data_IF_961433705470
#
_entry.id   IF_961433705470
#
_cell.length_a   1.000
_cell.length_b   1.000
_cell.length_c   1.000
_cell.angle_alpha   90.00
_cell.angle_beta   90.00
_cell.angle_gamma   90.00
#
_symmetry.space_group_name_H-M   'P 1'
#
loop_
_entity.id
_entity.type
_entity.pdbx_description
1 polymer ?
#
# COMPACT_ATOMS: atom_id res chain seq x y z
N UNK A 1 13.64 -8.48 12.03
CA UNK A 1 13.86 -9.43 12.83
C UNK A 1 14.95 -9.21 13.75
N UNK A 2 16.10 -8.48 13.55
CA UNK A 2 16.92 -7.54 14.78
C UNK A 2 16.82 -7.41 16.12
N UNK A 3 15.55 -6.44 16.11
CA UNK A 3 14.83 -6.52 17.33
C UNK A 3 14.77 -7.01 18.14
N UNK A 4 13.84 -8.46 17.69
CA UNK A 4 13.23 -9.86 18.40
C UNK A 4 14.10 -10.28 19.23
N UNK A 5 15.65 -10.63 18.33
CA UNK A 5 16.74 -11.09 19.04
C UNK A 5 17.28 -10.68 20.55
N UNK A 6 16.90 -9.31 20.29
CA UNK A 6 17.95 -8.43 21.63
C UNK A 6 16.87 -8.98 23.29
N UNK A 7 15.31 -9.50 22.80
CA UNK A 7 14.37 -9.66 24.12
C UNK A 7 14.80 -11.33 24.26
N UNK A 8 15.41 -12.15 23.55
CA UNK A 8 15.52 -13.53 23.59
C UNK A 8 16.01 -14.02 24.90
N UNK A 9 15.26 -14.62 25.80
CA UNK A 9 15.01 -15.04 27.63
C UNK A 9 17.23 -15.97 27.17
N UNK A 10 16.71 -16.91 26.23
CA UNK A 10 18.30 -17.53 26.16
C UNK A 10 18.80 -17.41 24.58
N UNK A 11 20.36 -16.48 25.35
CA UNK A 11 20.82 -16.50 24.23
C UNK A 11 22.56 -17.40 23.93
N UNK A 12 23.13 -17.53 23.29
CA UNK A 12 24.34 -18.63 22.80
C UNK A 12 25.43 -17.91 23.47
N UNK A 13 26.33 -19.01 24.09
CA UNK A 13 27.63 -18.38 24.63
C UNK A 13 28.79 -19.42 24.46
N UNK A 14 29.73 -18.94 23.77
CA UNK A 14 30.66 -20.06 23.64
C UNK A 14 31.35 -19.93 24.89
N UNK A 15 31.57 -21.19 25.31
CA UNK A 15 32.63 -21.94 26.47
C UNK A 15 33.69 -21.75 26.38
N UNK A 16 34.16 -20.45 26.86
CA UNK A 16 36.21 -20.41 26.74
C UNK A 16 36.62 -21.16 27.37
N UNK A 17 36.58 -21.99 27.64
CA UNK A 17 37.21 -23.26 28.42
C UNK A 17 37.36 -24.13 27.59
N UNK A 18 36.21 -25.02 27.15
CA UNK A 18 36.13 -25.72 26.04
C UNK A 18 36.56 -25.48 24.69
N UNK A 19 36.19 -23.99 24.26
CA UNK A 19 36.81 -23.68 22.79
C UNK A 19 37.89 -23.75 22.55
N UNK A 20 38.44 -24.48 21.60
CA UNK A 20 39.90 -24.73 20.89
C UNK A 20 40.39 -23.31 20.01
N UNK A 21 38.94 -22.59 19.93
CA UNK A 21 39.18 -21.00 18.87
C UNK A 21 39.78 -21.43 17.68
N UNK A 22 38.94 -22.55 17.27
CA UNK A 22 39.09 -23.23 15.41
C UNK A 22 38.53 -22.16 14.89
N UNK A 23 37.76 -21.28 15.03
CA UNK A 23 36.82 -20.21 13.98
C UNK A 23 35.61 -20.57 13.05
N UNK A 24 35.68 -22.06 13.15
CA UNK A 24 34.35 -22.66 12.45
C UNK A 24 33.51 -21.69 12.22
N UNK A 25 32.74 -21.56 13.76
CA UNK A 25 31.81 -20.87 13.70
C UNK A 25 31.59 -19.73 13.03
N UNK A 26 32.39 -18.71 13.58
CA UNK A 26 32.72 -17.14 12.85
C UNK A 26 32.50 -17.58 11.37
N UNK A 27 33.06 -18.71 10.57
CA UNK A 27 33.07 -18.77 9.17
C UNK A 27 32.06 -18.65 8.66
N UNK A 28 30.97 -19.74 9.15
CA UNK A 28 29.09 -19.73 9.37
C UNK A 28 28.30 -18.37 9.32
N UNK A 29 29.04 -17.62 10.00
CA UNK A 29 28.15 -16.87 10.77
C UNK A 29 27.88 -15.46 9.50
N UNK A 30 27.05 -16.14 8.85
CA UNK A 30 26.03 -14.96 7.75
C UNK A 30 26.23 -13.68 7.99
N UNK A 31 25.89 -13.29 9.90
CA UNK A 31 25.75 -11.96 10.03
C UNK A 31 27.16 -11.69 10.74
N UNK A 32 28.10 -12.27 10.54
CA UNK A 32 29.39 -11.83 11.06
C UNK A 32 29.72 -11.23 12.59
N UNK A 33 28.70 -11.97 13.39
CA UNK A 33 28.57 -11.25 15.00
C UNK A 33 29.40 -12.10 16.10
N UNK A 34 30.20 -13.24 15.44
CA UNK A 34 31.19 -14.03 16.20
C UNK A 34 32.59 -13.45 15.99
N UNK A 35 33.49 -12.87 17.48
CA UNK A 35 34.67 -12.63 17.04
C UNK A 35 35.50 -13.90 17.57
N UNK A 36 36.36 -14.40 16.61
CA UNK A 36 37.53 -15.35 16.87
C UNK A 36 37.87 -15.39 18.18
N UNK A 37 38.57 -14.21 18.10
CA UNK A 37 39.99 -14.02 19.28
C UNK A 37 39.40 -13.57 20.56
N UNK A 38 38.02 -12.72 20.90
CA UNK A 38 37.65 -12.69 22.37
C UNK A 38 36.43 -14.12 22.78
N UNK A 39 36.12 -14.67 21.42
CA UNK A 39 34.79 -16.19 21.64
C UNK A 39 33.88 -15.61 22.57
N UNK A 40 33.86 -14.34 21.43
CA UNK A 40 32.26 -13.57 21.94
C UNK A 40 31.21 -13.67 20.91
N UNK A 41 29.98 -13.27 21.12
CA UNK A 41 28.72 -13.30 19.96
C UNK A 41 28.19 -11.55 20.18
N UNK A 42 28.27 -11.12 19.24
CA UNK A 42 27.48 -9.69 19.23
C UNK A 42 26.23 -9.88 18.73
N UNK A 43 25.12 -10.02 19.65
CA UNK A 43 23.71 -9.67 19.60
C UNK A 43 22.95 -8.37 19.05
N UNK A 44 23.73 -7.59 19.11
CA UNK A 44 22.98 -6.59 18.02
C UNK A 44 22.69 -6.82 16.54
N UNK A 45 23.64 -7.50 16.25
CA UNK A 45 23.56 -8.37 14.65
C UNK A 45 22.90 -9.68 14.57
N UNK A 46 23.01 -10.48 15.47
CA UNK A 46 23.44 -11.75 15.39
C UNK A 46 21.30 -12.01 15.04
N UNK A 47 21.16 -12.70 14.15
CA UNK A 47 19.71 -13.25 13.58
C UNK A 47 19.10 -14.28 14.33
N UNK A 48 19.88 -15.14 15.01
CA UNK A 48 19.79 -16.36 15.66
C UNK A 48 19.11 -17.54 14.65
N UNK A 49 20.20 -17.56 13.42
CA UNK A 49 19.81 -18.86 12.88
C UNK A 49 20.24 -20.25 13.11
N UNK A 50 21.47 -20.03 14.56
CA UNK A 50 21.67 -21.37 14.78
C UNK A 50 22.67 -22.41 13.99
N UNK A 51 23.42 -21.89 12.84
CA UNK A 51 23.91 -22.77 12.09
C UNK A 51 25.46 -22.59 13.18
N UNK A 52 26.05 -22.01 13.76
CA UNK A 52 26.91 -21.83 14.35
C UNK A 52 27.23 -23.46 15.58
N UNK A 53 25.95 -23.44 16.06
CA UNK A 53 26.08 -24.84 17.19
C UNK A 53 25.98 -25.73 16.56
N UNK A 54 25.57 -26.19 15.22
CA UNK A 54 26.01 -27.60 14.67
C UNK A 54 27.07 -27.64 13.49
N UNK A 55 28.01 -26.54 13.47
CA UNK A 55 29.17 -26.64 12.78
C UNK A 55 29.97 -26.58 14.11
N UNK A 56 30.23 -26.91 15.85
CA UNK A 56 30.87 -26.34 16.49
C UNK A 56 31.80 -28.09 16.98
N UNK A 57 32.94 -28.29 16.79
CA UNK A 57 33.63 -29.61 16.40
C UNK A 57 33.60 -30.21 18.31
N UNK A 58 33.62 -28.96 18.87
CA UNK A 58 34.09 -29.02 20.30
C UNK A 58 32.68 -29.01 21.18
N UNK A 59 31.24 -28.71 20.98
CA UNK A 59 30.86 -28.30 21.57
C UNK A 59 30.03 -27.68 22.18
N UNK A 60 31.24 -26.66 22.03
CA UNK A 60 31.52 -25.25 23.17
C UNK A 60 30.26 -24.23 23.24
N UNK A 61 29.73 -24.40 22.15
CA UNK A 61 28.33 -23.44 22.04
C UNK A 61 27.33 -24.01 22.70
N UNK A 62 26.76 -23.26 23.85
CA UNK A 62 25.79 -23.32 24.38
C UNK A 62 24.56 -22.24 25.04
N UNK A 63 23.40 -22.54 24.84
CA UNK A 63 22.42 -21.86 25.32
C UNK A 63 22.43 -21.50 26.88
N UNK A 64 23.02 -20.27 27.25
CA UNK A 64 22.63 -19.55 28.52
C UNK A 64 21.13 -19.06 28.77
N UNK A 65 20.85 -18.68 30.20
CA UNK A 65 19.49 -17.94 30.17
C UNK A 65 20.11 -16.74 30.43
N UNK A 66 19.75 -15.37 30.48
CA UNK A 66 20.47 -14.38 30.56
C UNK A 66 20.33 -14.13 32.12
N UNK A 67 20.63 -13.40 33.18
CA UNK A 67 20.83 -13.15 33.99
C UNK A 67 20.09 -11.85 33.46
N UNK A 68 19.29 -11.24 34.15
CA UNK A 68 19.10 -9.20 33.80
C UNK A 68 19.50 -8.49 34.53
N UNK A 69 20.57 -8.94 35.73
CA UNK A 69 20.89 -7.76 35.98
C UNK A 69 21.96 -6.83 35.88
N UNK A 70 22.31 -7.09 34.75
CA UNK A 70 23.83 -6.47 33.92
C UNK A 70 23.85 -6.09 32.18
N UNK A 71 22.35 -5.22 32.30
CA UNK A 71 21.73 -4.67 31.39
C UNK A 71 22.38 -3.10 31.19
N UNK A 72 23.41 -2.50 30.98
CA UNK A 72 23.57 -1.18 30.92
C UNK A 72 23.37 -1.00 29.50
N UNK A 73 22.26 0.12 29.68
CA UNK A 73 22.01 0.96 27.77
C UNK A 73 23.26 1.86 27.70
N UNK A 74 24.03 1.26 26.90
CA UNK A 74 25.15 2.08 25.96
C UNK A 74 24.46 2.78 25.19
N UNK A 75 23.52 4.22 25.92
CA UNK A 75 24.04 5.27 24.83
C UNK A 75 24.57 6.29 24.41
N UNK A 76 25.04 5.80 23.12
CA UNK A 76 26.06 7.16 22.02
C UNK A 76 25.32 8.31 22.30
N UNK A 77 25.81 9.26 23.02
CA UNK A 77 25.72 10.52 23.54
C UNK A 77 25.54 11.45 22.15
N UNK A 78 26.26 10.49 21.43
CA UNK A 78 26.98 11.78 20.28
C UNK A 78 25.95 11.60 18.74
N UNK A 79 25.30 10.56 18.89
CA UNK A 79 24.28 10.21 17.88
C UNK A 79 22.86 10.86 18.38
N UNK A 80 22.70 11.14 19.62
CA UNK A 80 21.42 11.68 20.21
C UNK A 80 21.59 13.26 19.65
N UNK A 81 22.66 13.88 19.99
CA UNK A 81 23.16 15.48 20.32
C UNK A 81 23.04 15.80 18.14
N UNK A 82 23.52 14.75 17.34
CA UNK A 82 23.44 15.01 15.81
C UNK A 82 22.21 15.09 15.62
N UNK A 83 21.21 14.18 15.82
CA UNK A 83 19.89 14.22 15.86
C UNK A 83 18.86 14.95 16.42
N UNK A 84 18.95 15.64 17.64
CA UNK A 84 18.33 16.58 17.98
C UNK A 84 18.53 18.19 17.68
N UNK A 85 19.85 18.33 16.48
CA UNK A 85 20.51 19.37 16.27
C UNK A 85 20.15 19.64 15.48
N UNK A 86 20.08 18.49 14.37
CA UNK A 86 19.70 18.37 13.06
C UNK A 86 18.32 18.73 12.81
N UNK A 87 17.21 17.84 13.21
CA UNK A 87 15.79 18.39 13.62
C UNK A 87 15.39 20.05 13.46
N UNK A 88 16.15 21.05 13.77
CA UNK A 88 15.84 22.30 13.91
C UNK A 88 15.94 22.82 12.66
N UNK A 89 17.27 22.35 11.58
CA UNK A 89 17.17 22.98 10.56
C UNK A 89 15.99 22.32 9.43
N UNK A 90 15.82 21.32 9.67
CA UNK A 90 14.48 20.56 9.06
C UNK A 90 12.90 21.33 9.14
N UNK A 91 13.00 21.53 10.39
CA UNK A 91 11.80 22.75 11.08
C UNK A 91 11.39 23.95 9.77
N UNK A 92 12.71 24.74 9.46
CA UNK A 92 12.79 25.93 8.69
C UNK A 92 12.01 25.51 7.41
N UNK A 93 12.56 24.65 7.01
CA UNK A 93 12.37 24.55 5.03
C UNK A 93 11.29 23.84 5.07
N UNK A 94 9.87 24.03 5.65
CA UNK A 94 8.50 23.27 5.09
C UNK A 94 7.48 24.23 5.32
N UNK A 95 7.46 25.72 6.14
CA UNK A 95 6.40 26.50 6.00
C UNK A 95 6.34 27.31 4.58
N UNK A 96 7.14 26.89 3.83
CA UNK A 96 6.88 27.12 2.56
C UNK A 96 6.50 25.91 1.42
N UNK A 97 6.39 25.01 1.90
CA UNK A 97 5.26 23.71 1.15
C UNK A 97 3.98 23.73 1.00
N UNK A 98 3.64 24.40 2.00
CA UNK A 98 1.80 24.00 2.75
C UNK A 98 1.22 24.81 1.67
N UNK A 99 0.88 25.81 0.69
CA UNK A 99 0.64 26.45 0.15
C UNK A 99 -0.37 25.90 -1.13
N UNK A 100 -0.52 24.56 -1.69
CA UNK A 100 -1.17 23.68 -2.16
C UNK A 100 -2.23 23.87 -1.31
N UNK A 101 -3.64 24.40 -2.12
CA UNK A 101 -4.65 24.23 -1.62
C UNK A 101 -5.39 23.60 -1.98
N UNK A 102 -5.10 21.99 -1.03
CA UNK A 102 -5.74 20.99 -0.86
C UNK A 102 -7.63 21.45 -0.38
N UNK A 103 -8.48 20.94 -0.95
CA UNK A 103 -9.96 21.63 -0.14
C UNK A 103 -9.34 20.21 0.97
N UNK A 104 -9.45 21.23 1.77
CA UNK A 104 -9.79 20.66 3.31
C UNK A 104 -11.13 20.26 3.81
N UNK A 105 -12.06 19.67 3.91
CA UNK A 105 -13.42 19.21 4.43
C UNK A 105 -13.43 19.52 6.35
N UNK A 106 -14.40 20.69 6.17
CA UNK A 106 -14.67 21.10 7.60
C UNK A 106 -15.33 20.62 8.11
N UNK A 107 -16.40 20.25 7.86
CA UNK A 107 -17.08 18.76 8.09
C UNK A 107 -17.20 17.44 8.09
N UNK A 108 -17.36 16.57 8.77
CA UNK A 108 -17.67 15.10 8.91
C UNK A 108 -18.53 14.60 8.37
N UNK A 109 -18.61 13.38 7.49
CA UNK A 109 -19.03 12.84 6.70
C UNK A 109 -19.79 12.29 7.75
N UNK A 110 -21.26 11.52 7.30
CA UNK A 110 -22.21 11.41 8.52
C UNK A 110 -22.69 9.27 7.88
N UNK A 111 -22.84 9.55 6.66
CA UNK A 111 -23.08 7.81 6.36
C UNK A 111 -22.26 7.32 6.01
N UNK A 112 -21.74 6.02 6.69
CA UNK A 112 -20.63 5.05 5.79
C UNK A 112 -20.95 4.11 4.62
N UNK A 113 -19.77 3.97 4.04
CA UNK A 113 -19.86 3.46 2.65
C UNK A 113 -20.36 1.70 3.03
N UNK A 114 -21.65 1.99 2.04
CA UNK A 114 -22.07 -0.38 2.07
C UNK A 114 -21.04 -0.77 0.55
N UNK A 115 -19.95 -1.18 1.37
CA UNK A 115 -19.25 -2.47 0.42
C UNK A 115 -19.90 -3.61 0.67
N UNK A 116 -20.61 -4.35 -0.48
CA UNK A 116 -21.35 -5.66 -0.69
C UNK A 116 -20.01 -6.42 -0.72
N UNK A 117 -19.15 -6.30 -1.73
CA UNK A 117 -18.28 -6.99 -2.04
C UNK A 117 -16.69 -6.08 -1.84
N UNK A 118 -16.01 -7.03 -1.61
CA UNK A 118 -14.19 -6.09 -2.22
C UNK A 118 -14.37 -6.60 -3.35
N UNK A 119 -13.26 -5.74 -3.35
CA UNK A 119 -12.88 -5.63 -5.64
C UNK A 119 -11.64 -6.12 -5.41
N UNK A 120 -11.84 -6.98 -6.50
CA UNK A 120 -10.75 -7.91 -7.16
C UNK A 120 -10.12 -7.53 -7.99
N UNK A 121 -8.90 -8.12 -7.76
CA UNK A 121 -7.70 -7.34 -9.56
C UNK A 121 -8.36 -7.47 -10.90
N UNK A 122 -8.18 -6.70 -11.94
CA UNK A 122 -8.61 -7.21 -13.21
C UNK A 122 -8.17 -8.43 -13.67
N UNK A 123 -9.02 -9.20 -14.39
CA UNK A 123 -8.15 -9.96 -14.68
C UNK A 123 -8.70 -11.77 -14.17
N UNK A 124 -9.14 -11.26 -12.52
CA UNK A 124 -9.77 -12.27 -11.58
C UNK A 124 -11.15 -12.89 -12.23
N UNK A 125 -11.71 -12.56 -12.81
CA UNK A 125 -13.61 -13.36 -13.85
C UNK A 125 -14.01 -12.78 -12.81
N UNK A 126 -14.31 -13.71 -11.61
CA UNK A 126 -15.01 -14.12 -10.46
C UNK A 126 -13.80 -13.46 -8.93
N UNK A 127 -15.34 -13.26 -7.74
CA UNK A 127 -14.29 -13.35 -6.83
C UNK A 127 -14.12 -15.03 -6.26
N UNK A 128 -15.06 -15.71 -6.46
CA UNK A 128 -15.08 -17.19 -5.84
C UNK A 128 -14.05 -17.64 -6.65
N UNK A 129 -13.40 -17.30 -8.38
CA UNK A 129 -12.43 -17.71 -8.72
C UNK A 129 -11.42 -17.59 -8.60
N UNK A 130 -11.41 -16.03 -7.90
CA UNK A 130 -9.81 -15.27 -7.57
C UNK A 130 -9.96 -16.66 -5.77
N UNK A 131 -10.43 -15.69 -4.99
CA UNK A 131 -10.18 -16.82 -4.07
C UNK A 131 -9.87 -18.43 -3.69
N UNK A 132 -10.50 -19.00 -4.60
CA UNK A 132 -10.29 -20.74 -5.03
C UNK A 132 -8.81 -20.43 -5.42
N UNK A 133 -8.15 -19.73 -6.03
CA UNK A 133 -7.16 -19.78 -7.28
C UNK A 133 -5.76 -19.29 -6.48
N UNK A 134 -6.19 -18.11 -5.47
CA UNK A 134 -4.81 -17.41 -5.12
C UNK A 134 -4.70 -17.62 -4.02
N UNK A 135 -3.15 -18.31 -4.15
CA UNK A 135 -2.08 -18.77 -2.82
C UNK A 135 -1.39 -17.72 -1.89
N UNK A 136 -2.61 -16.46 -2.28
CA UNK A 136 -1.69 -15.12 -1.67
C UNK A 136 -0.03 -15.25 -1.35
N UNK A 137 0.62 -15.10 -2.77
CA UNK A 137 2.00 -15.44 -3.17
C UNK A 137 2.84 -13.68 -3.53
N UNK A 138 1.61 -12.90 -3.19
CA UNK A 138 2.07 -11.41 -3.20
C UNK A 138 2.71 -10.77 -4.13
N UNK A 139 3.21 -11.88 -4.99
CA UNK A 139 3.88 -11.46 -6.40
C UNK A 139 2.63 -9.76 -7.12
N UNK A 140 1.77 -9.81 -7.36
CA UNK A 140 1.03 -8.86 -8.14
C UNK A 140 0.68 -7.39 -7.17
N UNK A 141 1.15 -7.99 -5.53
CA UNK A 141 1.06 -6.72 -4.38
C UNK A 141 2.62 -6.13 -4.73
N UNK A 142 3.57 -6.77 -5.33
CA UNK A 142 4.82 -5.78 -5.03
C UNK A 142 5.31 -5.43 -6.56
N UNK A 143 4.21 -6.06 -7.81
CA UNK A 143 4.19 -5.35 -8.72
C UNK A 143 3.45 -4.59 -9.00
N UNK A 144 2.89 -4.07 -8.17
CA UNK A 144 1.65 -3.05 -8.71
C UNK A 144 2.32 -1.59 -7.94
N UNK A 145 2.36 -0.83 -9.19
CA UNK A 145 3.35 0.09 -8.99
C UNK A 145 2.30 1.43 -8.08
N UNK A 146 1.18 1.23 -8.33
CA UNK A 146 -0.02 2.09 -7.47
C UNK A 146 0.20 1.66 -5.89
N UNK A 147 0.33 0.47 -5.64
CA UNK A 147 0.53 0.02 -4.45
C UNK A 147 -1.07 0.22 -3.83
N UNK A 148 -2.02 -0.28 -4.96
CA UNK A 148 -3.68 -0.04 -4.58
C UNK A 148 -4.03 -1.22 -3.92
N UNK A 149 -3.07 -2.75 -4.52
CA UNK A 149 -3.27 -4.03 -3.96
C UNK A 149 -2.94 -3.91 -2.59
N UNK A 150 -3.36 -4.76 -1.42
CA UNK A 150 -3.20 -4.67 -0.19
C UNK A 150 -4.06 -5.82 -0.12
N UNK A 151 -2.80 -6.71 1.43
CA UNK A 151 -3.07 -7.86 1.78
C UNK A 151 -4.61 -7.73 2.40
N UNK A 152 -5.04 -8.82 2.28
CA UNK A 152 -6.24 -8.25 2.82
C UNK A 152 -6.68 -9.71 4.20
N UNK A 153 -7.65 -8.94 4.87
CA UNK A 153 -7.52 -9.50 6.83
C UNK A 153 -8.76 -9.96 6.78
N UNK A 154 -9.90 -9.05 6.32
CA UNK A 154 -11.61 -9.42 6.82
C UNK A 154 -11.75 -9.28 5.51
N UNK A 155 -11.65 -8.86 4.59
CA UNK A 155 -12.42 -8.57 3.14
C UNK A 155 -12.84 -9.78 2.14
N UNK A 156 -12.04 -10.63 2.33
CA UNK A 156 -12.86 -12.40 1.85
C UNK A 156 -13.26 -13.22 2.55
N UNK A 157 -13.08 -12.60 4.19
CA UNK A 157 -13.35 -13.65 5.12
C UNK A 157 -12.64 -14.63 5.66
N UNK A 158 -12.55 -15.12 6.74
CA UNK A 158 -11.56 -15.87 7.60
C UNK A 158 -10.62 -16.55 7.10
N UNK A 159 -10.88 -17.43 5.71
CA UNK A 159 -10.71 -18.45 5.40
C UNK A 159 -9.43 -17.73 4.04
N UNK A 160 -9.76 -16.63 3.72
CA UNK A 160 -9.17 -16.06 2.09
C UNK A 160 -8.20 -14.89 2.71
N UNK A 161 -7.74 -15.03 3.97
CA UNK A 161 -6.66 -14.37 4.61
C UNK A 161 -4.81 -13.78 3.41
N UNK A 162 -4.80 -12.65 3.53
CA UNK A 162 -3.55 -11.95 3.11
C UNK A 162 -3.77 -12.54 1.32
N UNK A 163 -4.90 -12.77 1.24
CA UNK A 163 -5.13 -12.39 -0.21
C UNK A 163 -5.17 -11.46 -1.01
N UNK A 164 -4.64 -10.52 -1.97
CA UNK A 164 -4.55 -9.37 -2.55
C UNK A 164 -6.41 -8.44 -2.71
N UNK A 165 -6.19 -7.77 -2.22
CA UNK A 165 -8.06 -6.90 -2.42
C UNK A 165 -7.41 -5.32 -3.44
N UNK A 166 -8.34 -4.93 -3.93
CA UNK A 166 -7.86 -3.40 -4.09
C UNK A 166 -8.64 -2.76 -3.22
N UNK A 167 -6.91 -1.71 -2.43
CA UNK A 167 -7.92 -0.76 -0.94
C UNK A 167 -7.41 0.93 -1.60
N UNK A 168 -9.11 1.04 -1.87
CA UNK A 168 -8.95 2.80 -2.29
C UNK A 168 -8.68 3.82 -1.38
N UNK A 169 -8.38 3.34 -0.18
CA UNK A 169 -7.84 4.35 1.04
C UNK A 169 -6.57 4.66 0.50
N UNK A 170 -5.34 3.45 0.10
CA UNK A 170 -4.24 3.62 -0.17
C UNK A 170 -4.10 4.05 -1.69
N UNK A 171 -4.69 3.68 -2.71
CA UNK A 171 -4.28 4.36 -3.57
C UNK A 171 -5.72 3.91 -4.47
N UNK A 172 -5.20 4.28 -5.86
CA UNK A 172 -6.18 3.45 -7.11
C UNK A 172 -5.77 2.79 -7.99
N UNK A 173 -6.60 2.02 -8.72
CA UNK A 173 -6.08 1.02 -9.82
C UNK A 173 -5.68 1.82 -10.96
N UNK A 174 -4.50 2.08 -11.97
CA UNK A 174 -3.96 2.70 -13.03
C UNK A 174 -4.21 2.20 -14.15
N UNK A 175 -5.21 2.88 -14.95
CA UNK A 175 -6.04 2.84 -15.78
C UNK A 175 -5.22 2.27 -16.89
N UNK A 176 -3.98 2.48 -17.20
CA UNK A 176 -3.32 2.26 -18.51
C UNK A 176 -2.59 0.59 -17.72
N UNK A 177 -2.31 0.29 -16.64
CA UNK A 177 -1.21 -0.74 -16.47
C UNK A 177 -1.80 -2.04 -16.19
N UNK A 178 -1.19 -2.64 -16.59
CA UNK A 178 -1.50 -4.61 -16.79
C UNK A 178 -0.90 -5.53 -15.50
N UNK A 179 0.57 -5.24 -14.94
CA UNK A 179 1.83 -5.85 -14.08
C UNK A 179 0.88 -7.14 -13.51
N UNK A 180 -0.23 -6.45 -12.60
CA UNK A 180 -0.60 -7.62 -11.75
C UNK A 180 -1.52 -8.97 -12.71
N UNK A 181 -1.35 -8.35 -13.67
CA UNK A 181 -1.61 -9.53 -14.56
C UNK A 181 -0.51 -10.69 -15.53
N UNK A 182 0.58 -10.08 -15.47
CA UNK A 182 1.46 -10.75 -16.01
C UNK A 182 1.99 -11.55 -14.76
N UNK A 183 2.11 -11.18 -13.92
CA UNK A 183 2.85 -11.55 -12.87
C UNK A 183 2.03 -12.92 -12.38
N UNK A 184 0.93 -13.33 -12.53
CA UNK A 184 0.00 -14.32 -11.82
C UNK A 184 0.43 -15.68 -11.94
N UNK A 185 0.78 -16.39 -10.92
CA UNK A 185 1.78 -17.83 -11.65
C UNK A 185 0.69 -18.68 -11.84
N UNK A 186 -0.57 -18.53 -10.63
CA UNK A 186 -1.88 -19.52 -10.62
C UNK A 186 -2.78 -18.83 -11.27
N UNK A 187 -2.80 -18.18 -12.18
CA UNK A 187 -3.91 -17.41 -13.32
C UNK A 187 -5.20 -17.59 -11.98
N UNK A 188 -5.04 -16.92 -11.08
CA UNK A 188 -6.17 -16.47 -10.11
C UNK A 188 -6.01 -14.81 -10.37
N UNK A 189 -5.73 -14.27 -11.39
CA UNK A 189 -5.84 -13.36 -12.43
C UNK A 189 -4.99 -14.00 -13.62
N UNK A 190 -5.56 -13.98 -14.94
CA UNK A 190 -5.66 -14.03 -15.78
C UNK A 190 -4.59 -13.15 -16.63
N UNK A 191 -3.69 -13.37 -17.68
CA UNK A 191 -2.78 -12.10 -18.08
C UNK A 191 -4.14 -11.50 -18.98
N UNK A 192 -4.18 -10.32 -19.02
CA UNK A 192 -5.33 -9.06 -19.79
C UNK A 192 -4.03 -8.26 -20.71
N UNK A 193 -4.78 -7.83 -21.97
CA UNK A 193 -3.87 -6.89 -22.60
C UNK A 193 -4.52 -5.40 -21.69
N UNK A 194 -3.80 -4.27 -22.31
CA UNK A 194 -4.46 -2.76 -22.19
C UNK A 194 -5.66 -2.80 -22.55
N UNK A 195 -5.72 -3.27 -23.77
CA UNK A 195 -6.99 -3.16 -24.31
C UNK A 195 -8.21 -3.62 -23.81
N UNK A 196 -8.31 -4.46 -23.36
CA UNK A 196 -9.16 -5.37 -22.36
C UNK A 196 -8.98 -5.10 -20.96
N UNK A 197 -8.04 -4.42 -20.42
CA UNK A 197 -8.38 -4.10 -19.38
C UNK A 197 -9.24 -2.69 -19.20
N UNK A 198 -9.27 -2.21 -20.34
CA UNK A 198 -9.92 -0.86 -20.06
C UNK A 198 -11.51 -0.98 -20.37
N UNK A 199 -12.04 -2.30 -20.75
CA UNK A 199 -13.20 -2.46 -20.65
C UNK A 199 -13.98 -3.57 -19.41
N UNK A 200 -12.50 -4.21 -18.86
CA UNK A 200 -12.96 -5.07 -17.58
C UNK A 200 -13.70 -4.29 -16.15
N UNK A 201 -14.84 -4.40 -15.87
CA UNK A 201 -15.63 -3.97 -14.74
C UNK A 201 -15.18 -4.38 -13.46
N UNK A 202 -14.68 -4.25 -12.80
CA UNK A 202 -14.43 -5.20 -11.74
C UNK A 202 -15.21 -4.52 -10.35
N UNK A 203 -15.71 -3.26 -10.60
CA UNK A 203 -16.87 -2.71 -10.01
C UNK A 203 -17.44 -1.56 -10.14
N UNK A 204 -18.76 -1.11 -9.34
CA UNK A 204 -19.42 0.02 -9.72
C UNK A 204 -19.22 1.32 -8.40
N UNK A 205 -18.93 2.20 -9.29
CA UNK A 205 -18.99 3.50 -8.28
C UNK A 205 -20.37 3.99 -7.92
N UNK A 206 -20.79 4.49 -6.61
CA UNK A 206 -21.89 4.44 -5.41
C UNK A 206 -21.63 5.84 -5.13
N UNK A 207 -22.16 7.38 -5.47
CA UNK A 207 -22.34 8.38 -4.48
C UNK A 207 -23.45 8.50 -3.49
N UNK A 208 -22.60 9.27 -2.84
CA UNK A 208 -23.61 9.60 -1.55
C UNK A 208 -23.35 10.97 -1.38
N UNK A 209 -25.24 11.73 -1.72
CA UNK A 209 -24.71 12.69 -1.85
C UNK A 209 -24.59 13.59 -0.71
N UNK A 210 -25.19 13.57 0.33
CA UNK A 210 -25.11 13.68 1.83
C UNK A 210 -23.91 13.90 2.32
N UNK A 211 -22.92 12.97 1.78
CA UNK A 211 -21.41 12.93 2.26
C UNK A 211 -20.74 14.26 1.65
N UNK A 212 -21.04 14.37 0.42
CA UNK A 212 -20.51 15.36 -0.67
C UNK A 212 -20.11 16.86 -0.07
N UNK A 213 -18.90 17.18 -0.05
CA UNK A 213 -18.48 18.81 -0.18
C UNK A 213 -19.62 19.83 -0.33
N UNK A 214 -19.74 19.21 -1.82
CA UNK A 214 -20.82 20.25 -2.39
C UNK A 214 -21.90 20.49 -1.91
N UNK A 215 -22.73 19.63 -0.90
CA UNK A 215 -23.91 19.66 -0.36
C UNK A 215 -24.24 20.18 0.93
N UNK A 216 -22.74 19.68 1.38
CA UNK A 216 -22.88 19.76 3.11
C UNK A 216 -22.01 21.16 3.47
N UNK A 217 -20.96 21.83 2.84
CA UNK A 217 -20.09 22.61 2.82
C UNK A 217 -20.56 23.71 1.15
N UNK A 218 -21.70 23.56 0.45
CA UNK A 218 -22.13 24.56 -0.44
C UNK A 218 -20.78 24.70 -1.35
N UNK A 219 -19.70 24.29 -0.95
CA UNK A 219 -18.43 24.22 -2.23
C UNK A 219 -18.14 23.82 -3.03
N UNK A 220 -17.81 24.57 -4.27
CA UNK A 220 -17.34 23.97 -5.73
C UNK A 220 -16.09 22.55 -5.82
N UNK A 221 -16.55 21.54 -5.87
CA UNK A 221 -15.02 20.76 -6.19
C UNK A 221 -15.85 19.52 -7.16
N UNK A 222 -14.88 19.49 -7.74
CA UNK A 222 -14.76 18.63 -9.30
C UNK A 222 -13.69 17.03 -8.93
N UNK A 223 -13.04 16.90 -8.02
CA UNK A 223 -12.30 16.05 -7.71
C UNK A 223 -12.28 14.72 -8.26
N UNK A 224 -13.66 14.08 -8.01
CA UNK A 224 -14.05 12.77 -8.67
C UNK A 224 -14.04 12.60 -9.99
N UNK A 225 -14.29 13.89 -10.98
CA UNK A 225 -15.23 13.44 -12.37
C UNK A 225 -13.45 14.14 -12.99
N UNK A 226 -12.77 14.64 -12.80
CA UNK A 226 -11.03 14.97 -13.10
C UNK A 226 -10.27 13.79 -13.08
N UNK A 227 -10.46 13.42 -11.84
CA UNK A 227 -9.33 11.58 -11.81
C UNK A 227 -10.40 10.83 -12.37
N UNK A 228 -11.57 10.86 -12.54
CA UNK A 228 -12.14 9.29 -13.61
C UNK A 228 -11.72 9.65 -15.37
N UNK A 229 -11.18 8.82 -15.49
CA UNK A 229 -10.28 8.50 -16.76
C UNK A 229 -11.48 8.13 -17.72
N UNK A 230 -12.93 7.09 -17.48
CA UNK A 230 -13.18 7.01 -18.37
C UNK A 230 -14.64 7.82 -18.40
N UNK A 231 -14.74 9.00 -17.95
CA UNK A 231 -15.66 9.82 -17.95
C UNK A 231 -17.16 9.28 -17.34
N UNK A 232 -16.68 8.04 -16.61
CA UNK A 232 -18.28 7.45 -15.81
C UNK A 232 -18.85 8.76 -14.82
N UNK A 233 -17.83 9.36 -14.06
CA UNK A 233 -18.29 10.28 -13.19
C UNK A 233 -18.21 11.77 -14.30
N UNK A 234 -19.77 12.85 -13.83
CA UNK A 234 -19.40 13.89 -14.71
C UNK A 234 -19.99 14.64 -13.46
N UNK A 235 -19.50 16.32 -13.98
CA UNK A 235 -20.12 17.24 -13.03
C UNK A 235 -21.46 17.70 -13.60
N UNK A 236 -22.43 17.32 -13.18
CA UNK A 236 -24.30 18.52 -13.48
C UNK A 236 -23.95 19.64 -12.68
N UNK A 237 -25.40 20.46 -13.18
CA UNK A 237 -25.62 21.50 -12.54
C UNK A 237 -26.22 21.26 -11.54
N UNK A 238 -25.87 21.97 -10.53
CA UNK A 238 -26.60 21.75 -9.23
C UNK A 238 -27.32 22.99 -8.82
N UNK A 239 -27.81 23.28 -7.52
CA UNK A 239 -28.20 24.16 -6.64
C UNK A 239 -27.15 25.92 -6.65
N UNK A 240 -27.54 26.42 -7.56
CA UNK A 240 -27.21 28.02 -7.71
C UNK A 240 -25.78 27.61 -8.87
N UNK A 241 -24.66 28.13 -8.86
CA UNK A 241 -23.77 27.97 -9.54
C UNK A 241 -22.64 26.68 -8.85
N UNK A 242 -22.99 25.81 -8.57
CA UNK A 242 -22.43 24.68 -8.27
C UNK A 242 -22.84 23.40 -9.12
N UNK A 243 -22.01 22.63 -9.24
CA UNK A 243 -21.40 21.59 -9.98
C UNK A 243 -21.82 20.21 -8.87
N UNK A 244 -22.37 19.34 -8.98
CA UNK A 244 -22.32 18.14 -8.42
C UNK A 244 -22.13 16.74 -9.32
N UNK A 245 -20.95 15.45 -8.68
CA UNK A 245 -20.85 14.79 -9.73
C UNK A 245 -22.32 13.74 -10.02
N UNK A 246 -22.20 13.41 -11.23
CA UNK A 246 -23.35 12.06 -11.67
C UNK A 246 -22.74 10.91 -12.06
N UNK A 247 -22.59 9.83 -11.49
CA UNK A 247 -22.70 8.22 -11.91
C UNK A 247 -22.85 7.44 -13.06
N UNK A 248 -22.44 7.53 -14.28
CA UNK A 248 -22.69 6.50 -15.00
C UNK A 248 -22.00 5.45 -15.04
N UNK A 249 -23.11 4.59 -14.16
CA UNK A 249 -22.30 3.14 -14.30
C UNK A 249 -21.54 2.17 -15.11
N UNK A 250 -22.77 2.47 -16.28
CA UNK A 250 -22.03 1.80 -18.20
C UNK A 250 -20.65 1.64 -18.34
N UNK A 251 -19.79 2.78 -18.04
CA UNK A 251 -18.80 3.29 -18.15
C UNK A 251 -17.89 3.05 -16.94
N UNK A 252 -18.34 2.74 -16.04
CA UNK A 252 -17.38 2.82 -14.97
C UNK A 252 -16.41 1.48 -15.07
N UNK A 253 -15.58 1.64 -14.59
CA UNK A 253 -14.66 0.69 -14.98
C UNK A 253 -13.92 -0.32 -13.05
N UNK A 254 -14.46 0.51 -12.03
CA UNK A 254 -14.25 0.48 -11.04
C UNK A 254 -12.95 0.76 -10.36
N UNK A 255 -11.83 1.60 -11.44
CA UNK A 255 -10.74 1.96 -11.32
C UNK A 255 -10.30 2.33 -9.63
N UNK A 256 -11.00 2.99 -8.81
CA UNK A 256 -11.15 3.56 -7.41
C UNK A 256 -10.86 4.89 -7.38
N UNK A 257 -10.18 5.34 -8.39
CA UNK A 257 -9.63 6.99 -8.58
C UNK A 257 -10.27 7.54 -8.18
N UNK A 258 -11.70 8.06 -8.63
CA UNK A 258 -12.72 8.89 -8.03
C UNK A 258 -12.68 8.71 -6.34
N UNK A 259 -12.75 7.67 -5.87
CA UNK A 259 -13.20 7.17 -4.21
C UNK A 259 -11.90 7.72 -3.59
N UNK A 260 -10.45 7.85 -3.80
CA UNK A 260 -9.02 8.05 -3.34
C UNK A 260 -9.28 9.88 -3.43
N UNK A 261 -9.46 10.37 -5.11
CA UNK A 261 -9.26 11.43 -4.56
C UNK A 261 -10.36 12.12 -4.06
N UNK A 262 -11.67 11.59 -3.48
CA UNK A 262 -12.67 12.08 -2.41
C UNK A 262 -12.13 12.95 -1.08
N UNK A 263 -11.94 14.02 -1.05
CA UNK A 263 -11.47 14.87 -0.18
C UNK A 263 -12.43 14.36 1.37
N UNK A 264 -13.44 14.34 1.33
CA UNK A 264 -14.31 13.80 2.61
C UNK A 264 -13.60 12.78 3.50
N UNK A 265 -13.82 12.89 4.74
CA UNK A 265 -13.81 11.84 6.07
C UNK A 265 -14.87 12.20 6.89
N UNK A 266 -14.94 11.19 7.96
CA UNK A 266 -14.37 9.83 7.73
C UNK A 266 -14.97 9.08 6.93
N UNK A 267 -15.55 8.99 5.76
CA UNK A 267 -16.75 8.65 4.54
C UNK A 267 -16.19 9.25 3.95
N UNK A 268 -16.64 8.30 2.10
CA UNK A 268 -16.01 8.73 1.65
C UNK A 268 -17.24 9.37 1.05
N UNK A 269 -17.56 10.53 -0.27
CA UNK A 269 -19.19 11.03 -1.07
C UNK A 269 -19.03 9.89 -2.41
N UNK A 270 -18.14 9.62 -2.68
CA UNK A 270 -18.04 8.36 -3.77
C UNK A 270 -17.23 7.13 -3.31
N UNK A 271 -17.45 6.21 -3.97
CA UNK A 271 -16.46 4.87 -3.49
C UNK A 271 -17.13 3.71 -4.25
N UNK A 272 -16.00 2.91 -4.40
CA UNK A 272 -16.55 1.26 -5.49
C UNK A 272 -16.61 0.43 -4.41
N UNK A 273 -17.98 0.02 -4.92
CA UNK A 273 -18.85 -1.36 -4.52
C UNK A 273 -17.98 -2.60 -5.82
N UNK A 274 -17.99 -3.83 -5.21
CA UNK A 274 -17.40 -4.51 -6.16
C UNK A 274 -18.08 -5.30 -7.04
N UNK A 275 -18.06 -6.07 -7.81
CA UNK A 275 -18.49 -6.90 -8.65
C UNK A 275 -18.25 -8.29 -8.60
N UNK A 276 -19.32 -9.23 -8.21
CA UNK A 276 -19.14 -10.61 -7.66
C UNK A 276 -18.12 -11.30 -8.87
N UNK A 277 -18.96 -10.67 -9.98
CA UNK A 277 -18.87 -11.38 -11.46
C UNK A 277 -18.00 -10.39 -12.15
N UNK A 278 -17.24 -10.41 -12.84
CA UNK A 278 -16.41 -9.12 -13.67
C UNK A 278 -17.58 -8.82 -14.90
N UNK A 279 -17.90 -7.55 -14.82
CA UNK A 279 -18.58 -6.99 -16.21
C UNK A 279 -18.07 -6.47 -17.30
N UNK A 280 -18.37 -6.66 -18.40
CA UNK A 280 -18.10 -5.73 -19.25
C UNK A 280 -18.35 -3.65 -19.64
N UNK A 281 -17.59 -2.81 -19.18
CA UNK A 281 -17.48 -1.28 -19.34
C UNK A 281 -17.87 -1.09 -21.16
N UNK A 282 -18.72 -0.61 -21.17
CA UNK A 282 -19.21 0.50 -22.58
C UNK A 282 -17.98 1.42 -22.32
N UNK A 283 -17.22 1.88 -23.62
CA UNK A 283 -16.43 3.02 -24.04
C UNK A 283 -17.60 4.33 -24.09
N UNK A 284 -17.47 5.54 -23.25
CA UNK A 284 -18.43 6.28 -23.59
C UNK A 284 -17.75 7.00 -25.15
N UNK A 285 -19.09 7.19 -25.91
CA UNK A 285 -18.67 7.96 -27.18
C UNK A 285 -17.96 9.43 -27.20
N UNK A 286 -16.39 9.39 -27.74
CA UNK A 286 -15.84 10.44 -28.03
C UNK A 286 -16.68 11.17 -28.87
N UNK A 287 -17.45 12.82 -28.42
CA UNK A 287 -17.57 13.70 -29.42
C UNK A 287 -16.43 13.99 -29.86
N UNK A 288 -15.67 14.00 -31.28
CA UNK A 288 -14.57 14.74 -31.91
C UNK A 288 -14.49 16.19 -31.88
N UNK A 289 -14.79 17.36 -30.47
CA UNK A 289 -14.23 18.36 -30.43
C UNK A 289 -13.57 18.83 -32.17
N UNK A 290 -13.76 19.18 -33.04
CA UNK A 290 -13.07 19.13 -34.24
C UNK A 290 -13.14 21.14 -34.23
N UNK A 291 -12.11 21.27 -32.83
CA UNK A 291 -11.66 22.76 -32.70
C UNK A 291 -10.05 22.89 -33.94
N UNK A 292 -10.45 23.75 -35.14
CA UNK A 292 -9.63 24.33 -35.95
C UNK A 292 -8.99 25.06 -34.68
N UNK A 293 -7.82 24.72 -33.87
CA UNK A 293 -7.03 25.67 -33.30
C UNK A 293 -6.22 26.85 -34.22
N UNK A 294 -6.59 27.73 -34.45
CA UNK A 294 -5.82 28.71 -35.09
C UNK A 294 -4.87 29.45 -34.29
N UNK A 295 -3.72 29.06 -34.78
CA UNK A 295 -2.33 29.23 -34.03
C UNK A 295 -1.58 30.65 -34.27
N UNK A 296 -2.89 31.20 -34.88
CA UNK A 296 -2.27 32.71 -35.36
C UNK A 296 -2.41 33.63 -34.22
N UNK A 297 -2.47 33.37 -33.12
CA UNK A 297 -2.40 34.41 -32.18
C UNK A 297 -1.60 34.00 -31.34
N UNK A 298 -0.44 34.45 -31.66
CA UNK A 298 0.92 34.55 -30.60
C UNK A 298 0.78 34.45 -28.95
N UNK A 299 0.70 33.02 -28.46
CA UNK A 299 0.52 33.59 -26.56
C UNK A 299 1.43 34.66 -26.36
N UNK A 300 1.10 35.78 -25.69
CA UNK A 300 1.66 37.03 -25.10
C UNK A 300 2.63 36.32 -23.93
N UNK A 301 3.27 36.26 -24.20
CA UNK A 301 4.46 36.06 -23.10
C UNK A 301 4.82 37.47 -22.80
#
# INVERSE_FOLDING_TARGET
LGLISKFTIFKLKIDKASCEGCGVCARVCKAECIEKSTKEIDFSRCVACYNCLDVCPSDSINYQLLNLNNIQPGSDDSRRRFISRSSVFFIGLTTSALSQIKIIPKKESKIAEKKNSSVSPPGSNTIEHFNNNCTACHLCITACPTKVLQPSITEYGIFNIFQPFMDYKTSYCNYDCVACSEVCPTSAIFPVTGAQKKNIQIGKAIFVKENCIVETEKTACGACSEHCPTKAVMMVDYKGNLKIPEVTNKYCVGCGACEYACPTKPYKAIYVDGNLVHQTAEKKPTEKLDQKIDYKEEFPF
#
